data_IF_607269006657
#
_entry.id   IF_607269006657
#
_cell.length_a   1.000
_cell.length_b   1.000
_cell.length_c   1.000
_cell.angle_alpha   90.00
_cell.angle_beta   90.00
_cell.angle_gamma   90.00
#
_symmetry.space_group_name_H-M   'P 1'
#
loop_
_entity.id
_entity.type
_entity.pdbx_description
1 polymer ?
#
# COMPACT_ATOMS: atom_id res chain seq x y z
N UNK A 1 -2.55 -19.75 16.24
CA UNK A 1 -1.59 -19.48 14.96
C UNK A 1 -0.21 -18.59 15.04
N UNK A 2 -1.06 -17.27 15.12
CA UNK A 2 0.34 -15.73 15.15
C UNK A 2 0.85 -16.13 16.13
N UNK A 3 0.83 -16.16 17.37
CA UNK A 3 1.07 -16.37 18.54
C UNK A 3 2.14 -17.89 18.78
N UNK A 4 2.04 -18.86 18.19
CA UNK A 4 2.72 -19.95 17.99
C UNK A 4 3.45 -19.59 17.02
N UNK A 5 3.80 -19.35 16.31
CA UNK A 5 4.50 -19.00 15.11
C UNK A 5 5.15 -17.93 15.11
N UNK A 6 5.35 -16.99 16.82
CA UNK A 6 6.10 -15.73 16.88
C UNK A 6 5.88 -15.26 15.79
N UNK A 7 4.40 -14.65 15.52
CA UNK A 7 4.25 -13.40 14.37
C UNK A 7 4.85 -12.27 14.85
N UNK A 8 5.16 -11.45 14.35
CA UNK A 8 6.00 -9.62 14.92
C UNK A 8 4.79 -8.98 14.61
N UNK A 9 3.76 -9.09 13.50
CA UNK A 9 2.42 -8.27 13.24
C UNK A 9 1.53 -8.83 13.11
N UNK A 10 0.36 -8.51 13.18
CA UNK A 10 -1.27 -9.24 12.71
C UNK A 10 -1.97 -7.84 12.60
N UNK A 11 -2.21 -8.14 10.95
CA UNK A 11 -3.60 -7.52 10.83
C UNK A 11 -4.59 -8.25 10.94
N UNK A 12 -5.74 -7.56 12.08
CA UNK A 12 -6.72 -7.77 12.28
C UNK A 12 -8.24 -8.05 11.16
N UNK A 13 -7.73 -7.03 10.09
CA UNK A 13 -8.44 -7.02 8.96
C UNK A 13 -8.04 -6.41 7.92
N UNK A 14 -8.54 -6.68 6.74
CA UNK A 14 -8.00 -5.98 5.28
C UNK A 14 -9.46 -5.71 4.65
N UNK A 15 -9.23 -4.48 4.25
CA UNK A 15 -10.45 -3.79 3.10
C UNK A 15 -11.50 -4.02 3.06
N UNK A 16 -12.35 -4.15 4.87
CA UNK A 16 -13.73 -4.80 5.12
C UNK A 16 -14.21 -3.81 5.26
N UNK A 17 -14.33 -2.72 4.09
CA UNK A 17 -15.17 -1.19 3.67
C UNK A 17 -16.70 -1.12 4.79
N UNK A 18 -17.31 -2.58 4.09
CA UNK A 18 -18.49 -2.45 5.10
C UNK A 18 -19.13 -2.91 6.23
N UNK A 19 -17.83 -3.28 7.05
CA UNK A 19 -17.56 -3.60 8.19
C UNK A 19 -16.45 -2.69 9.23
N UNK A 20 -16.22 -1.50 8.43
CA UNK A 20 -14.80 -1.15 9.19
C UNK A 20 -14.88 -0.07 9.92
N UNK A 21 -16.80 0.84 9.52
CA UNK A 21 -17.39 1.83 9.72
C UNK A 21 -17.83 1.78 11.20
N UNK A 22 -17.98 3.36 11.32
CA UNK A 22 -18.70 3.10 13.31
C UNK A 22 -19.55 2.55 13.36
N UNK A 23 -20.19 2.10 12.83
CA UNK A 23 -21.79 1.28 13.22
C UNK A 23 -20.90 -0.29 13.96
N UNK A 24 -19.52 -0.62 13.28
CA UNK A 24 -19.01 -2.02 13.64
C UNK A 24 -17.75 -1.54 14.46
N UNK A 25 -17.71 -0.26 15.06
CA UNK A 25 -16.40 0.01 15.95
C UNK A 25 -16.51 -0.90 17.17
N UNK A 26 -17.53 -1.00 18.18
CA UNK A 26 -17.76 -1.70 19.31
C UNK A 26 -17.23 -2.96 18.83
N UNK A 27 -17.24 -3.80 17.73
CA UNK A 27 -17.63 -5.22 17.83
C UNK A 27 -15.76 -5.29 17.27
N UNK A 28 -15.27 -4.49 16.77
CA UNK A 28 -14.23 -4.46 16.03
C UNK A 28 -12.54 -4.42 17.57
N UNK A 29 -13.71 -3.55 18.29
CA UNK A 29 -12.58 -3.21 19.97
C UNK A 29 -12.94 -4.32 20.63
N UNK A 30 -13.61 -5.37 20.77
CA UNK A 30 -14.04 -6.42 21.24
C UNK A 30 -13.02 -7.76 20.52
N UNK A 31 -13.36 -7.63 18.86
CA UNK A 31 -12.16 -8.35 18.41
C UNK A 31 -10.61 -8.21 19.33
N UNK A 32 -10.58 -7.35 18.71
CA UNK A 32 -8.87 -6.85 19.33
C UNK A 32 -8.57 -7.43 20.73
N UNK A 33 -9.60 -6.62 21.55
CA UNK A 33 -9.34 -7.34 23.06
C UNK A 33 -9.33 -8.94 23.18
N UNK A 34 -10.18 -9.75 22.30
CA UNK A 34 -9.88 -10.65 22.35
C UNK A 34 -8.59 -11.51 22.17
N UNK A 35 -7.88 -10.95 20.96
CA UNK A 35 -6.85 -11.15 20.65
C UNK A 35 -5.93 -11.57 21.69
N UNK A 36 -5.77 -9.88 22.58
CA UNK A 36 -5.07 -10.17 22.96
C UNK A 36 -4.81 -10.43 24.32
N UNK A 37 -6.55 -11.12 25.10
CA UNK A 37 -6.85 -12.01 25.79
C UNK A 37 -6.43 -13.50 25.60
N UNK A 38 -6.09 -13.47 24.08
CA UNK A 38 -5.75 -14.82 23.75
C UNK A 38 -4.30 -14.99 23.60
N UNK A 39 -3.59 -13.82 24.19
CA UNK A 39 -1.71 -13.99 24.76
C UNK A 39 -1.01 -14.09 23.29
N UNK A 40 -1.86 -12.77 22.54
CA UNK A 40 -1.12 -12.82 21.25
C UNK A 40 -0.28 -11.15 21.66
N UNK A 41 1.05 -10.99 21.81
CA UNK A 41 2.00 -10.09 22.22
C UNK A 41 2.23 -8.95 20.73
N UNK A 42 2.34 -9.67 19.85
CA UNK A 42 2.64 -8.72 18.66
C UNK A 42 2.41 -7.23 18.48
N UNK A 43 2.54 -7.32 17.40
CA UNK A 43 1.83 -6.25 16.90
C UNK A 43 0.62 -6.00 16.17
N UNK A 44 -0.30 -5.09 16.49
CA UNK A 44 -1.77 -5.03 15.63
C UNK A 44 -2.12 -4.17 15.22
N UNK A 45 -2.42 -3.95 13.61
CA UNK A 45 -2.89 -3.32 12.80
C UNK A 45 -4.13 -3.50 11.82
N UNK A 46 -4.92 -2.73 11.06
CA UNK A 46 -5.91 -3.25 10.25
C UNK A 46 -5.58 -2.16 8.98
N UNK A 47 -5.46 -3.47 7.72
CA UNK A 47 -5.04 -3.07 6.77
C UNK A 47 -6.35 -2.52 5.98
N UNK A 48 -6.02 -0.68 5.88
CA UNK A 48 -7.26 -0.11 5.18
C UNK A 48 -7.12 -0.07 3.47
N UNK A 49 -8.14 0.31 3.03
CA UNK A 49 -7.70 1.30 1.64
C UNK A 49 -7.63 2.72 2.21
N UNK A 50 -5.88 3.18 1.58
CA UNK A 50 -6.03 4.44 1.85
C UNK A 50 -6.93 5.89 2.46
N UNK A 51 -6.50 6.75 3.50
CA UNK A 51 -7.30 7.70 3.61
C UNK A 51 -7.79 8.49 1.64
N UNK A 52 -8.89 9.07 1.88
CA UNK A 52 -10.12 9.02 2.58
C UNK A 52 -11.21 8.09 2.44
N UNK A 53 -11.12 7.43 1.26
CA UNK A 53 -11.62 5.78 1.17
C UNK A 53 -12.11 5.41 2.52
N UNK A 54 -11.40 4.38 3.44
CA UNK A 54 -11.85 3.55 4.48
C UNK A 54 -10.76 4.07 5.89
N UNK A 55 -10.12 4.65 5.88
CA UNK A 55 -8.76 5.12 6.83
C UNK A 55 -9.90 6.03 7.99
N UNK A 56 -10.44 6.71 7.16
CA UNK A 56 -11.11 7.58 7.87
C UNK A 56 -12.09 7.60 8.77
N UNK A 57 -12.42 6.57 8.35
CA UNK A 57 -14.21 5.69 9.02
C UNK A 57 -13.64 4.89 9.73
N UNK A 58 -12.39 4.74 10.55
CA UNK A 58 -12.00 3.53 10.97
C UNK A 58 -12.59 3.98 12.50
N UNK A 59 -13.42 3.82 13.69
CA UNK A 59 -13.56 4.47 15.04
C UNK A 59 -12.39 3.21 16.13
N UNK A 60 -11.53 2.83 16.07
CA UNK A 60 -11.15 1.97 16.64
C UNK A 60 -9.44 1.83 16.26
N UNK A 61 -8.94 2.79 15.78
CA UNK A 61 -7.70 3.13 15.80
C UNK A 61 -6.94 3.20 17.23
N UNK A 62 -7.76 2.94 17.88
CA UNK A 62 -6.70 4.08 19.02
C UNK A 62 -6.61 2.36 19.67
N UNK A 63 -7.05 1.28 19.27
CA UNK A 63 -6.79 -0.17 20.42
C UNK A 63 -5.66 -0.78 19.40
N UNK A 64 -5.45 -0.43 18.41
CA UNK A 64 -4.20 -0.92 17.33
C UNK A 64 -2.45 -0.48 17.72
N UNK A 65 -1.70 -0.64 17.59
CA UNK A 65 -0.32 -0.63 17.31
C UNK A 65 0.31 0.68 16.58
N UNK A 66 -0.29 0.68 15.39
CA UNK A 66 -0.12 1.28 14.28
C UNK A 66 -0.86 1.17 12.79
N UNK A 67 -1.36 2.41 12.26
CA UNK A 67 -2.45 2.48 11.00
C UNK A 67 -1.37 2.07 9.84
N UNK A 68 -2.41 0.88 9.83
CA UNK A 68 -2.01 0.32 8.69
C UNK A 68 -2.65 0.45 7.20
N UNK A 69 -1.97 0.67 5.44
CA UNK A 69 -3.04 1.25 4.82
C UNK A 69 -2.62 0.68 2.97
N UNK A 70 -3.28 -0.07 2.79
CA UNK A 70 -2.89 -0.04 1.25
C UNK A 70 -3.51 0.83 0.21
N UNK A 71 -2.09 1.60 -0.19
CA UNK A 71 -1.73 2.58 -0.58
C UNK A 71 -1.65 2.50 -1.91
N UNK A 72 -2.88 2.52 -2.60
CA UNK A 72 -3.05 2.36 -4.30
C UNK A 72 -3.26 3.55 -4.90
N UNK A 73 -2.78 4.74 -4.86
CA UNK A 73 -2.70 5.89 -4.71
C UNK A 73 -2.93 6.02 -6.23
N UNK A 74 -4.35 6.62 -7.60
CA UNK A 74 -4.11 7.04 -8.52
C UNK A 74 -3.46 8.09 -9.06
N UNK A 75 -2.74 7.75 -9.67
CA UNK A 75 -1.41 8.67 -10.29
C UNK A 75 -2.10 9.33 -11.96
N UNK A 76 -2.97 8.79 -11.97
CA UNK A 76 -3.17 9.60 -13.62
C UNK A 76 -5.05 9.36 -13.43
N UNK A 77 -5.84 10.22 -14.21
CA UNK A 77 -7.06 10.77 -14.93
C UNK A 77 -7.65 10.20 -16.01
N UNK A 78 -7.27 8.78 -16.28
CA UNK A 78 -7.98 8.59 -18.33
C UNK A 78 -8.89 9.45 -18.67
N UNK A 79 -9.52 9.95 -18.42
CA UNK A 79 -10.72 10.37 -18.71
C UNK A 79 -10.62 12.05 -19.06
N UNK A 80 -9.74 12.33 -18.18
CA UNK A 80 -9.42 13.81 -17.95
C UNK A 80 -8.05 14.77 -18.17
N UNK A 81 -6.77 13.90 -18.15
CA UNK A 81 -6.03 14.11 -18.31
C UNK A 81 -5.52 14.10 -19.62
N UNK A 82 -4.95 14.74 -20.56
CA UNK A 82 -4.68 15.08 -21.60
C UNK A 82 -3.29 14.11 -22.11
N UNK A 83 -2.35 13.88 -21.21
CA UNK A 83 -1.25 13.68 -21.19
C UNK A 83 -0.65 12.66 -20.13
N UNK A 84 0.44 11.66 -20.55
CA UNK A 84 0.91 11.08 -19.79
C UNK A 84 2.03 11.51 -18.22
N UNK A 85 1.61 11.42 -16.72
CA UNK A 85 2.75 12.45 -15.89
C UNK A 85 3.86 12.08 -15.98
N UNK A 86 4.66 13.45 -15.86
CA UNK A 86 5.51 13.08 -15.66
C UNK A 86 6.12 12.69 -14.40
N UNK A 87 7.69 11.90 -14.23
CA UNK A 87 7.81 11.33 -12.71
C UNK A 87 7.61 12.61 -11.41
N UNK A 88 7.81 13.96 -12.13
CA UNK A 88 8.16 15.21 -10.96
C UNK A 88 6.30 15.30 -10.81
N UNK A 89 4.89 15.02 -11.27
CA UNK A 89 3.65 15.59 -11.50
C UNK A 89 3.33 14.40 -10.49
N UNK A 90 4.03 12.70 -10.90
CA UNK A 90 3.66 11.48 -9.95
C UNK A 90 3.86 12.35 -8.35
N UNK A 91 4.87 12.72 -7.89
CA UNK A 91 6.10 13.32 -7.18
C UNK A 91 5.11 14.72 -6.67
N UNK A 92 4.67 15.01 -6.94
CA UNK A 92 3.39 16.07 -6.41
C UNK A 92 2.50 15.50 -6.19
N UNK A 93 1.80 14.85 -6.41
CA UNK A 93 0.53 14.03 -6.79
C UNK A 93 0.79 13.42 -5.26
N UNK A 94 1.65 12.21 -4.74
CA UNK A 94 1.95 12.00 -3.87
C UNK A 94 2.09 13.17 -2.72
N UNK A 95 3.18 13.81 -2.75
CA UNK A 95 2.85 14.89 -1.37
C UNK A 95 2.19 15.46 -1.69
N UNK A 96 0.78 15.68 -2.53
CA UNK A 96 -0.20 16.81 -2.41
C UNK A 96 -1.12 15.40 -1.21
N UNK A 97 -1.30 14.66 -1.42
CA UNK A 97 -1.84 13.27 -0.45
C UNK A 97 -1.22 13.21 0.79
N UNK A 98 -0.04 13.12 0.63
CA UNK A 98 0.34 13.22 2.12
C UNK A 98 0.14 14.72 3.12
N UNK A 99 0.42 15.31 2.36
CA UNK A 99 0.42 16.52 3.46
C UNK A 99 -1.50 16.45 3.42
N UNK A 100 -2.60 16.31 2.70
CA UNK A 100 -3.68 16.04 3.23
C UNK A 100 -3.92 15.06 4.21
N UNK A 101 -3.66 14.03 3.93
CA UNK A 101 -3.17 12.93 5.20
C UNK A 101 -2.53 13.86 6.36
N UNK A 102 -1.79 14.07 6.23
CA UNK A 102 -1.28 14.48 7.95
C UNK A 102 -2.15 15.52 8.50
N UNK A 103 -3.27 16.09 7.68
CA UNK A 103 -3.70 17.18 8.27
C UNK A 103 -5.08 16.34 9.26
N UNK A 104 -5.16 15.27 8.27
CA UNK A 104 -6.37 14.42 9.03
C UNK A 104 -5.93 13.91 10.15
N UNK A 105 -4.62 13.25 9.97
CA UNK A 105 -3.91 12.42 11.33
C UNK A 105 -3.70 13.31 12.24
N UNK A 106 -3.25 14.77 12.25
CA UNK A 106 -3.27 15.43 13.27
C UNK A 106 -4.35 15.77 13.85
N UNK A 107 -5.56 15.82 13.34
CA UNK A 107 -6.69 16.19 13.92
C UNK A 107 -7.27 14.88 14.53
N UNK A 108 -7.10 14.44 14.75
CA UNK A 108 -6.84 12.49 15.49
C UNK A 108 -6.71 12.77 17.12
N UNK A 109 -7.22 12.31 17.93
CA UNK A 109 -6.95 11.73 19.32
C UNK A 109 -5.60 11.84 19.24
N UNK A 110 -4.84 12.19 20.19
CA UNK A 110 -3.28 11.81 20.67
C UNK A 110 -3.10 10.39 20.64
N UNK A 111 -3.64 9.57 21.13
CA UNK A 111 -3.49 8.50 20.79
C UNK A 111 -3.64 7.81 19.49
N UNK A 112 -4.05 8.04 18.42
CA UNK A 112 -4.07 7.95 17.03
C UNK A 112 -3.13 8.60 16.40
N UNK A 113 -3.08 10.29 16.50
CA UNK A 113 -2.09 11.04 15.75
C UNK A 113 -0.83 10.47 16.47
N UNK A 114 -0.10 10.01 17.23
CA UNK A 114 1.01 9.08 17.44
C UNK A 114 1.49 8.24 17.11
N UNK A 115 0.52 7.16 16.13
CA UNK A 115 0.79 5.87 15.83
C UNK A 115 1.60 5.88 14.83
N UNK A 116 2.57 4.64 14.63
CA UNK A 116 3.19 4.74 13.25
C UNK A 116 2.60 4.52 11.93
N UNK A 117 2.36 4.86 11.03
CA UNK A 117 1.64 4.88 9.97
C UNK A 117 2.34 3.74 8.74
N UNK A 118 1.84 2.83 8.91
CA UNK A 118 2.61 1.86 7.41
C UNK A 118 2.16 1.55 6.32
N UNK A 119 2.56 1.86 5.02
CA UNK A 119 1.98 1.00 4.08
C UNK A 119 2.11 -0.15 4.07
N UNK A 120 0.90 -0.95 3.86
CA UNK A 120 1.06 -1.96 4.06
C UNK A 120 0.69 -3.14 2.90
N UNK A 121 0.38 -2.43 2.04
CA UNK A 121 0.25 -2.86 0.88
C UNK A 121 0.72 -1.64 -0.51
N UNK A 122 1.46 -1.60 -1.28
CA UNK A 122 1.80 -0.88 -2.26
C UNK A 122 2.18 -1.19 -3.73
N UNK A 123 1.36 -0.67 -4.86
CA UNK A 123 2.23 -1.29 -6.35
C UNK A 123 1.28 -0.57 -7.25
N UNK A 124 2.19 -0.58 -8.94
CA UNK A 124 1.55 -0.19 -10.07
C UNK A 124 1.87 -1.35 -10.65
N UNK A 125 0.47 -1.79 -11.56
CA UNK A 125 0.72 -2.21 -12.75
C UNK A 125 1.34 -1.75 -13.68
N UNK A 126 2.78 -2.38 -14.36
CA UNK A 126 3.22 -2.05 -15.76
C UNK A 126 2.36 -1.44 -17.19
N UNK A 127 1.67 -0.50 -16.74
CA UNK A 127 0.84 -0.35 -17.90
C UNK A 127 0.35 1.59 -17.10
N UNK A 128 -0.28 1.75 -18.54
CA UNK A 128 -1.20 3.03 -18.57
C UNK A 128 -2.59 3.29 -17.46
N UNK A 129 -3.46 2.09 -17.72
CA UNK A 129 -4.44 1.82 -16.88
C UNK A 129 -3.94 1.23 -15.18
N UNK A 130 -2.52 1.05 -15.32
CA UNK A 130 -2.15 0.69 -13.74
C UNK A 130 -1.77 2.07 -13.13
N UNK A 131 -1.40 3.09 -13.86
CA UNK A 131 -1.85 4.69 -13.20
C UNK A 131 -2.47 5.02 -12.65
N UNK A 132 -3.86 4.71 -13.18
CA UNK A 132 -4.72 5.24 -12.98
C UNK A 132 -5.95 4.19 -12.17
N UNK A 133 -5.97 3.16 -11.93
CA UNK A 133 -6.34 2.26 -11.36
C UNK A 133 -5.66 1.48 -10.61
N UNK A 134 -4.54 1.51 -9.57
CA UNK A 134 -3.51 0.98 -9.50
C UNK A 134 -4.09 -0.81 -8.77
N UNK A 135 -5.27 -0.74 -7.84
CA UNK A 135 -5.82 -2.11 -7.42
C UNK A 135 -6.56 -2.95 -8.33
N UNK A 136 -7.16 -2.24 -9.91
CA UNK A 136 -7.32 -3.62 -10.85
C UNK A 136 -6.33 -4.14 -11.16
N UNK A 137 -7.12 -5.39 -11.07
CA UNK A 137 -6.51 -6.53 -12.38
C UNK A 137 -6.17 -6.61 -13.55
N UNK A 138 -5.19 -6.35 -13.77
CA UNK A 138 -5.01 -6.26 -15.54
C UNK A 138 -5.24 -7.52 -16.04
N UNK A 139 -5.82 -7.29 -17.41
CA UNK A 139 -5.98 -8.56 -18.22
C UNK A 139 -4.79 -9.14 -18.99
N UNK A 140 -5.51 -10.39 -18.90
CA UNK A 140 -3.93 -11.21 -19.62
C UNK A 140 -3.62 -10.81 -20.48
N UNK A 141 -4.12 -10.25 -21.42
CA UNK A 141 -3.63 -9.88 -22.99
C UNK A 141 -2.78 -8.78 -23.36
N UNK A 142 -2.77 -8.16 -22.17
CA UNK A 142 -1.92 -6.66 -22.20
C UNK A 142 -2.59 -5.75 -23.23
N UNK A 143 -3.29 -5.44 -23.76
CA UNK A 143 -3.99 -4.68 -24.85
C UNK A 143 -4.70 -3.05 -24.14
N UNK A 144 -4.32 -2.22 -25.37
CA UNK A 144 -4.74 -1.03 -25.21
C UNK A 144 -4.41 -0.25 -24.26
N UNK A 145 -5.18 0.67 -23.29
CA UNK A 145 -4.39 1.08 -21.91
C UNK A 145 -3.56 0.52 -20.76
N UNK A 146 -3.66 -1.18 -20.97
CA UNK A 146 -2.81 -2.18 -20.07
C UNK A 146 -1.76 -2.96 -20.64
N UNK A 147 -1.79 -2.22 -22.44
CA UNK A 147 -0.36 -2.33 -23.18
C UNK A 147 0.93 -2.35 -22.07
N UNK A 148 2.27 -2.96 -22.28
CA UNK A 148 2.86 -3.10 -21.19
C UNK A 148 3.76 -1.85 -21.57
N UNK A 149 3.97 -0.90 -20.16
CA UNK A 149 4.67 -0.16 -20.57
C UNK A 149 6.09 0.08 -18.83
N UNK A 150 7.03 -0.23 -18.87
CA UNK A 150 7.90 -0.63 -17.24
C UNK A 150 8.15 0.67 -16.98
N UNK A 151 8.67 1.58 -18.15
CA UNK A 151 8.99 3.00 -17.67
C UNK A 151 7.93 3.44 -16.93
N UNK A 152 6.44 3.33 -17.09
CA UNK A 152 5.53 3.97 -15.97
C UNK A 152 5.65 3.54 -14.65
N UNK A 153 5.54 2.09 -14.70
CA UNK A 153 5.68 1.33 -13.19
C UNK A 153 7.21 2.16 -12.80
N UNK A 154 8.61 1.87 -13.16
CA UNK A 154 9.35 2.27 -12.60
C UNK A 154 9.36 3.61 -12.21
N UNK A 155 8.67 4.87 -13.01
CA UNK A 155 8.57 6.14 -13.00
C UNK A 155 7.69 6.55 -11.50
N UNK A 156 6.56 5.57 -11.17
CA UNK A 156 5.55 5.28 -10.28
C UNK A 156 6.68 5.10 -8.79
N UNK A 157 7.04 4.06 -9.15
CA UNK A 157 7.95 3.98 -7.73
C UNK A 157 9.04 4.72 -7.30
N UNK A 158 9.63 5.07 -8.56
CA UNK A 158 10.43 6.45 -8.12
C UNK A 158 10.05 7.75 -7.27
N UNK A 159 8.74 7.77 -8.17
CA UNK A 159 8.08 8.79 -7.67
C UNK A 159 7.50 8.36 -6.30
N UNK A 160 6.99 7.57 -6.24
CA UNK A 160 6.64 7.22 -4.06
C UNK A 160 7.88 7.16 -3.68
N UNK A 161 8.84 6.88 -3.57
CA UNK A 161 10.33 6.97 -2.71
C UNK A 161 10.60 8.19 -2.78
N UNK A 162 10.86 9.25 -3.75
CA UNK A 162 11.10 10.63 -3.70
C UNK A 162 10.34 11.14 -2.65
N UNK A 163 8.70 11.16 -2.96
CA UNK A 163 7.63 11.67 -2.40
C UNK A 163 7.91 11.24 -1.01
N UNK A 164 7.92 9.69 -0.35
CA UNK A 164 8.31 9.70 0.88
C UNK A 164 9.51 10.70 1.69
N UNK A 165 10.66 10.34 0.70
CA UNK A 165 11.78 11.19 1.59
C UNK A 165 11.44 12.83 1.84
N UNK A 166 10.81 13.88 0.62
CA UNK A 166 10.00 14.84 0.89
C UNK A 166 9.40 15.08 1.96
N UNK A 167 8.59 13.99 2.16
CA UNK A 167 7.83 14.04 3.34
C UNK A 167 8.10 13.03 4.67
N UNK A 168 9.07 13.22 5.22
CA UNK A 168 9.52 12.32 6.11
C UNK A 168 8.68 12.79 7.28
N UNK A 169 8.48 11.18 8.57
CA UNK A 169 7.85 11.54 9.48
C UNK A 169 6.31 11.52 9.16
N UNK A 170 5.82 11.10 7.84
CA UNK A 170 4.19 10.67 7.49
C UNK A 170 3.99 8.70 7.07
N UNK A 171 5.06 8.63 7.01
CA UNK A 171 4.82 7.05 6.86
C UNK A 171 6.35 6.44 7.53
N UNK A 172 6.06 5.36 8.43
CA UNK A 172 7.12 4.59 9.03
C UNK A 172 7.44 3.59 8.57
N UNK A 173 6.84 2.74 7.54
CA UNK A 173 7.39 1.79 6.59
C UNK A 173 6.22 1.56 5.78
N UNK A 174 6.76 0.88 4.74
CA UNK A 174 5.78 0.67 3.66
C UNK A 174 6.52 -1.01 2.92
N UNK A 175 5.14 -1.90 2.72
CA UNK A 175 5.42 -2.87 2.70
C UNK A 175 4.96 -3.20 0.84
N UNK A 176 5.78 -3.46 0.14
CA UNK A 176 5.74 -3.40 -1.21
C UNK A 176 5.34 -5.08 -1.76
N UNK A 177 3.80 -4.98 -1.90
CA UNK A 177 3.16 -6.25 -2.28
C UNK A 177 3.91 -6.84 -3.30
N UNK A 178 4.40 -8.44 -2.83
CA UNK A 178 5.00 -9.11 -3.73
C UNK A 178 4.15 -10.22 -4.10
N UNK A 179 3.76 -9.15 -5.29
CA UNK A 179 2.56 -10.61 -6.79
C UNK A 179 3.97 -11.44 -7.30
N UNK A 180 3.13 -12.45 -7.91
CA UNK A 180 3.37 -13.48 -8.36
C UNK A 180 5.19 -14.26 -7.38
N UNK A 181 4.80 -14.23 -6.20
CA UNK A 181 5.81 -14.54 -5.26
C UNK A 181 5.76 -16.47 -5.33
N UNK A 182 6.88 -17.29 -5.50
CA UNK A 182 6.74 -18.59 -5.65
C UNK A 182 5.96 -19.52 -4.50
N UNK A 183 5.69 -18.60 -3.78
CA UNK A 183 5.24 -19.28 -2.26
C UNK A 183 3.41 -19.07 -1.75
N UNK A 184 2.91 -18.11 -2.63
CA UNK A 184 1.68 -17.81 -3.30
C UNK A 184 0.61 -18.52 -4.39
N UNK A 185 -0.87 -18.31 -3.39
CA UNK A 185 -1.39 -19.10 -4.61
C UNK A 185 -1.92 -18.77 -5.59
N UNK A 186 -1.73 -17.16 -5.93
CA UNK A 186 -1.69 -16.28 -7.10
C UNK A 186 -0.16 -16.26 -8.16
N UNK A 187 0.57 -17.36 -7.48
CA UNK A 187 1.57 -17.71 -8.57
C UNK A 187 1.54 -19.10 -9.75
N UNK A 188 2.45 -18.83 -10.82
CA UNK A 188 1.79 -19.86 -12.07
C UNK A 188 3.03 -19.94 -12.52
N UNK A 189 3.88 -20.91 -12.84
CA UNK A 189 4.95 -21.81 -13.01
C UNK A 189 5.41 -20.55 -14.37
N UNK A 190 4.34 -20.28 -14.76
CA UNK A 190 4.73 -20.23 -16.45
C UNK A 190 4.84 -18.24 -17.00
N UNK A 191 4.35 -17.77 -15.86
CA UNK A 191 4.41 -16.01 -15.25
C UNK A 191 5.66 -15.52 -15.54
N UNK A 192 5.68 -15.12 -16.50
CA UNK A 192 7.38 -14.19 -16.80
C UNK A 192 6.76 -13.16 -17.13
N UNK A 193 7.90 -11.86 -17.60
CA UNK A 193 7.68 -10.46 -17.97
C UNK A 193 7.36 -10.73 -19.19
N UNK A 194 7.02 -12.19 -20.08
CA UNK A 194 6.47 -12.11 -21.40
C UNK A 194 5.26 -12.42 -21.65
N UNK A 195 4.86 -13.17 -20.63
CA UNK A 195 3.07 -13.69 -20.47
C UNK A 195 2.46 -12.67 -19.74
N UNK A 196 2.85 -11.68 -18.67
CA UNK A 196 1.87 -10.86 -17.89
C UNK A 196 2.78 -9.60 -17.81
N UNK A 197 3.21 -8.81 -18.96
CA UNK A 197 3.87 -7.82 -18.93
C UNK A 197 3.31 -6.34 -18.30
N UNK A 198 1.98 -6.58 -18.24
CA UNK A 198 1.41 -5.18 -17.63
C UNK A 198 1.42 -5.60 -16.00
N UNK A 199 1.66 -6.66 -15.58
CA UNK A 199 1.09 -6.84 -14.08
C UNK A 199 1.46 -6.27 -13.39
N UNK A 200 1.31 -6.35 -12.21
CA UNK A 200 1.84 -5.73 -10.88
C UNK A 200 3.35 -5.84 -10.11
N UNK A 201 4.03 -7.59 -10.63
CA UNK A 201 5.31 -7.64 -9.91
C UNK A 201 6.15 -7.04 -11.38
N UNK A 202 7.40 -6.85 -10.08
CA UNK A 202 8.42 -5.88 -10.61
C UNK A 202 9.76 -7.10 -11.24
N UNK A 203 9.43 -8.32 -11.04
CA UNK A 203 10.44 -9.07 -11.35
C UNK A 203 11.08 -9.30 -12.94
N UNK A 204 12.05 -8.77 -12.74
CA UNK A 204 12.81 -8.64 -14.32
C UNK A 204 12.22 -7.60 -15.04
N UNK A 205 11.62 -6.38 -14.15
CA UNK A 205 11.56 -4.93 -14.66
C UNK A 205 12.36 -3.99 -14.11
N UNK A 206 12.33 -2.81 -14.53
CA UNK A 206 13.30 -2.00 -13.68
C UNK A 206 13.09 -1.54 -12.97
N UNK A 207 11.67 -1.38 -12.17
CA UNK A 207 11.18 -1.08 -11.24
C UNK A 207 12.08 -1.96 -10.18
N UNK A 208 12.03 -3.15 -10.01
CA UNK A 208 13.00 -4.01 -9.27
C UNK A 208 14.14 -3.43 -8.93
N UNK A 209 15.15 -3.01 -9.71
CA UNK A 209 15.99 -1.91 -9.28
C UNK A 209 16.40 -0.67 -8.57
N UNK A 210 14.63 -0.17 -8.80
CA UNK A 210 14.29 1.33 -8.04
C UNK A 210 13.87 0.74 -6.69
N UNK A 211 13.08 -0.39 -6.70
CA UNK A 211 12.82 -0.82 -4.89
C UNK A 211 14.30 -1.42 -4.53
N UNK A 212 14.94 -2.44 -4.98
CA UNK A 212 16.47 -3.18 -4.10
C UNK A 212 16.85 -2.07 -3.99
N UNK A 213 17.07 -0.91 -4.56
CA UNK A 213 17.97 -0.16 -4.56
C UNK A 213 17.65 1.03 -2.90
N UNK A 214 16.18 1.15 -2.97
CA UNK A 214 15.73 1.84 -1.77
C UNK A 214 15.74 0.98 -0.39
N UNK A 215 15.40 -0.21 -1.10
CA UNK A 215 15.03 -1.06 0.54
C UNK A 215 16.60 -1.41 0.96
N UNK A 216 17.71 -1.99 0.17
CA UNK A 216 19.35 -2.36 0.30
C UNK A 216 20.23 -0.95 0.91
N UNK A 217 19.82 0.25 0.58
CA UNK A 217 20.29 1.86 0.74
C UNK A 217 20.11 1.84 2.58
N UNK A 218 19.09 1.48 3.27
CA UNK A 218 18.33 1.20 4.31
C UNK A 218 19.01 0.48 5.35
N UNK A 219 18.95 -0.67 4.45
CA UNK A 219 20.35 -1.47 5.48
C UNK A 219 21.46 -1.36 5.86
N UNK A 220 22.30 -0.32 5.22
CA UNK A 220 23.84 0.12 5.66
C UNK A 220 23.64 1.25 6.78
N UNK A 221 22.54 1.79 7.01
CA UNK A 221 22.39 2.48 7.71
C UNK A 221 22.02 1.92 9.01
N UNK A 222 21.83 0.90 9.43
CA UNK A 222 21.13 0.00 10.98
C UNK A 222 22.51 -0.69 11.27
#
# INVERSE_FOLDING_TARGET
MAKELNIDALSVGLELMKISNNNYTFYWKTLIQNIRAGGYSGLLTYCSIFYPIETQKIGFWDNLDFIGMDFYLPLLNITNDGNIPSQQDMVQKFSDYFQYFKIWLTNQSSNVSSKPVVFTEVGYPSALAGLAIPSATPPMQCIGNYSANFTLQDMAFKALFQALEKNSGICDGTIIFWWDNPTSPDFYDNRDVNNWNCSWTVHGKPAEYTMAKQFWWNILDL
#
